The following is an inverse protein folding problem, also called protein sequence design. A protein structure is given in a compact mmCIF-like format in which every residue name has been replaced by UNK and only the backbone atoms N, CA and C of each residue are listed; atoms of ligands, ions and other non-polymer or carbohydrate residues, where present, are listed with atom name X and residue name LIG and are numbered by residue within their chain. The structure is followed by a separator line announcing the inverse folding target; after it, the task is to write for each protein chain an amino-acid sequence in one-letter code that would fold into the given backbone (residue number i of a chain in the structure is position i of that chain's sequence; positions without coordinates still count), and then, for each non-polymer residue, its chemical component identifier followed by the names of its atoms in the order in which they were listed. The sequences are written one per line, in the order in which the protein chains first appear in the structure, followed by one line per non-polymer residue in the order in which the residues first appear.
data_IF_733256888151
#
_entry.id   IF_733256888151
#
_cell.length_a   1.000
_cell.length_b   1.000
_cell.length_c   1.000
_cell.angle_alpha   90.00
_cell.angle_beta   90.00
_cell.angle_gamma   90.00
#
_symmetry.space_group_name_H-M   'P 1'
#
loop_
_entity.id
_entity.type
_entity.pdbx_description
1 polymer ?
#
# COMPACT_ATOMS: atom_id res chain seq x y z
N UNK A 1 -9.16 4.08 -20.92
CA UNK A 1 -9.14 2.90 -20.71
C UNK A 1 -8.28 2.86 -19.68
N UNK A 2 -8.18 3.84 -19.06
CA UNK A 2 -6.80 3.73 -17.95
C UNK A 2 -6.90 2.74 -16.46
N UNK A 3 -8.15 2.26 -16.25
CA UNK A 3 -8.65 1.89 -15.09
C UNK A 3 -7.80 0.41 -14.03
N UNK A 4 -7.63 -0.17 -15.44
CA UNK A 4 -6.56 -1.62 -15.65
C UNK A 4 -5.49 -1.65 -16.10
N UNK A 5 -5.43 -0.17 -16.79
CA UNK A 5 -3.83 -0.69 -18.01
C UNK A 5 -3.45 0.86 -17.57
N UNK A 6 -2.93 0.92 -16.05
CA UNK A 6 -2.11 2.41 -15.72
C UNK A 6 -2.31 2.96 -14.55
N UNK A 7 -3.94 2.76 -13.98
CA UNK A 7 -4.37 3.27 -12.85
C UNK A 7 -3.67 2.69 -11.47
N UNK A 8 -3.04 2.95 -10.04
CA UNK A 8 -2.43 2.20 -9.81
C UNK A 8 -3.75 1.67 -8.61
N UNK A 9 -3.65 0.33 -7.63
CA UNK A 9 -4.55 -0.63 -7.18
C UNK A 9 -3.31 -0.91 -5.99
N UNK A 10 -3.43 -0.44 -5.24
CA UNK A 10 -2.75 -0.29 -3.89
C UNK A 10 -2.62 -1.77 -2.87
N UNK A 11 -4.13 -2.20 -3.03
CA UNK A 11 -4.42 -3.70 -2.73
C UNK A 11 -3.53 -4.92 -3.09
N UNK A 12 -2.98 -4.69 -4.46
CA UNK A 12 -1.82 -5.31 -5.34
C UNK A 12 -0.15 -5.47 -4.55
N UNK A 13 -0.07 -4.67 -3.51
CA UNK A 13 1.22 -4.10 -3.24
C UNK A 13 1.31 -5.64 -2.14
N UNK A 14 0.29 -6.08 -1.60
CA UNK A 14 0.53 -7.11 -0.30
C UNK A 14 0.69 -8.55 -1.53
N UNK A 15 0.38 -8.86 -2.58
CA UNK A 15 0.35 -9.65 -3.17
C UNK A 15 1.94 -9.73 -3.74
N UNK A 16 2.40 -8.51 -3.91
CA UNK A 16 3.44 -8.18 -4.67
C UNK A 16 5.07 -8.56 -3.40
N UNK A 17 4.36 -7.81 -2.37
CA UNK A 17 5.61 -7.92 -1.83
C UNK A 17 5.83 -9.22 -1.07
N UNK A 18 4.31 -10.30 -1.00
CA UNK A 18 4.43 -12.07 -0.68
C UNK A 18 5.27 -12.31 -1.58
N UNK A 19 5.48 -11.82 -3.04
CA UNK A 19 6.34 -12.85 -4.36
C UNK A 19 7.53 -12.21 -4.12
N UNK A 20 8.10 -10.81 -3.47
CA UNK A 20 9.37 -10.10 -3.67
C UNK A 20 10.17 -10.34 -2.20
N UNK A 21 9.32 -10.76 -1.22
CA UNK A 21 9.84 -11.34 -0.08
C UNK A 21 10.78 -12.80 -0.10
N UNK A 22 9.30 -13.75 -1.11
CA UNK A 22 10.42 -15.03 -1.15
C UNK A 22 11.42 -14.94 -2.41
N UNK A 23 11.30 -14.26 -3.24
CA UNK A 23 12.65 -14.04 -4.20
C UNK A 23 13.53 -13.16 -3.56
N UNK A 24 13.95 -12.72 -3.08
CA UNK A 24 15.17 -11.78 -2.40
C UNK A 24 15.60 -11.91 -1.31
N UNK A 25 14.60 -12.89 -0.35
CA UNK A 25 15.18 -13.31 0.89
C UNK A 25 15.15 -12.38 1.61
N UNK A 26 13.63 -11.90 2.28
CA UNK A 26 13.55 -10.95 3.41
C UNK A 26 14.08 -9.32 3.02
N UNK A 27 14.26 -8.61 2.43
CA UNK A 27 14.48 -7.45 2.00
C UNK A 27 13.11 -6.27 2.72
N UNK A 28 13.00 -6.42 4.54
CA UNK A 28 11.72 -5.98 5.08
C UNK A 28 12.11 -4.54 5.27
N UNK A 29 12.84 -3.73 4.71
CA UNK A 29 13.46 -2.67 4.65
C UNK A 29 12.72 -2.02 3.66
N UNK A 30 12.46 -2.58 2.52
CA UNK A 30 12.13 -2.13 0.91
C UNK A 30 10.90 -2.34 0.94
N UNK A 31 9.70 -3.15 2.17
CA UNK A 31 8.57 -3.09 2.30
C UNK A 31 7.94 -1.60 3.21
N UNK A 32 9.17 -1.20 3.86
CA UNK A 32 8.39 -0.28 4.81
C UNK A 32 8.58 1.03 3.98
N UNK A 33 9.46 1.12 3.04
CA UNK A 33 10.02 2.55 1.74
C UNK A 33 8.36 2.56 1.13
N UNK A 34 7.90 1.14 0.64
CA UNK A 34 6.62 1.07 -0.06
C UNK A 34 4.98 1.59 0.99
N UNK A 35 5.36 1.62 2.02
CA UNK A 35 4.44 2.40 2.86
C UNK A 35 4.55 3.49 3.23
N UNK A 36 5.94 4.50 3.24
CA UNK A 36 6.03 5.69 3.58
C UNK A 36 4.96 6.64 2.61
N UNK A 37 4.23 6.43 0.99
CA UNK A 37 3.37 7.28 0.60
C UNK A 37 1.92 7.19 0.93
N UNK A 38 1.79 6.46 2.23
CA UNK A 38 0.49 6.02 2.25
C UNK A 38 0.29 7.03 4.10
N UNK A 39 1.40 7.45 4.43
CA UNK A 39 1.14 8.50 5.60
C UNK A 39 0.03 9.91 5.10
N UNK A 40 0.79 10.50 3.98
CA UNK A 40 -0.06 11.66 3.62
C UNK A 40 -1.41 10.95 3.13
N UNK A 41 -1.58 10.10 2.73
CA UNK A 41 -3.09 9.66 2.31
C UNK A 41 -3.43 9.18 3.54
N UNK A 42 -3.28 8.93 4.70
CA UNK A 42 -4.17 8.88 5.91
C UNK A 42 -4.17 9.98 6.68
N UNK A 43 -3.70 10.96 6.60
CA UNK A 43 -3.41 12.29 6.67
C UNK A 43 -5.00 13.35 6.26
N UNK A 44 -4.88 13.25 5.07
CA UNK A 44 -4.68 14.13 3.94
C UNK A 44 -6.20 13.56 3.57
N UNK A 45 -6.81 12.67 2.47
CA UNK A 45 -7.29 12.30 1.46
C UNK A 45 -8.14 11.34 2.14
N UNK A 46 -7.69 9.92 2.46
CA UNK A 46 -8.49 9.37 3.42
C UNK A 46 -8.83 8.98 4.73
N UNK A 47 -8.22 10.42 5.08
CA UNK A 47 -8.40 10.79 6.37
C UNK A 47 -8.39 9.25 7.99
N UNK A 48 -7.79 8.82 8.10
CA UNK A 48 -7.81 7.05 8.69
C UNK A 48 -7.84 5.92 8.09
N UNK A 49 -8.36 6.16 6.67
CA UNK A 49 -8.58 4.81 5.76
C UNK A 49 -7.84 5.88 4.44
N UNK A 50 -7.86 4.30 3.60
CA UNK A 50 -6.99 4.34 2.42
C UNK A 50 -7.95 4.61 0.85
N UNK A 51 -7.35 5.38 0.03
CA UNK A 51 -8.88 4.87 -1.26
C UNK A 51 -8.55 3.76 -2.42
N UNK A 52 -9.33 3.48 -3.01
CA UNK A 52 -9.28 2.36 -4.17
C UNK A 52 -8.49 2.55 -4.97
N UNK A 53 -7.69 3.56 -5.85
CA UNK A 53 -7.01 3.64 -6.71
C UNK A 53 -6.45 5.25 -6.52
N UNK A 54 -4.90 5.23 -7.30
CA UNK A 54 -4.29 6.54 -7.50
C UNK A 54 -4.01 6.44 -8.97
N UNK A 55 -4.30 7.76 -9.45
CA UNK A 55 -3.35 8.09 -10.84
C UNK A 55 -1.89 8.20 -10.70
N UNK A 56 -1.10 7.53 -11.83
CA UNK A 56 -0.09 6.50 -11.96
C UNK A 56 0.93 7.62 -11.94
N UNK A 57 0.87 9.45 -12.47
CA UNK A 57 1.71 10.42 -12.85
C UNK A 57 1.72 11.13 -11.57
N UNK A 58 0.29 11.62 -10.69
CA UNK A 58 0.53 12.44 -9.85
C UNK A 58 0.06 11.41 -8.67
N UNK A 59 -0.38 10.59 -8.23
CA UNK A 59 -0.61 9.85 -7.06
C UNK A 59 -1.80 10.51 -6.68
N UNK A 60 -2.66 10.86 -7.59
CA UNK A 60 -3.87 11.72 -6.68
C UNK A 60 -5.05 10.63 -7.14
N UNK A 61 -5.48 10.58 -5.39
CA UNK A 61 -6.49 9.50 -4.94
C UNK A 61 -7.68 9.84 -5.93
N UNK A 62 -8.35 8.48 -6.25
CA UNK A 62 -9.64 8.45 -7.23
C UNK A 62 -10.47 7.03 -6.55
N UNK A 63 -11.50 6.76 -6.73
CA UNK A 63 -12.21 5.81 -6.74
C UNK A 63 -13.41 5.64 -5.37
N UNK A 64 -12.95 4.79 -4.49
CA UNK A 64 -13.57 4.85 -3.42
C UNK A 64 -12.83 5.47 -2.29
N UNK A 65 -13.31 5.95 -1.77
CA UNK A 65 -12.11 6.88 -0.31
C UNK A 65 -12.02 6.43 1.09
N UNK A 66 -12.82 5.08 0.69
CA UNK A 66 -12.52 3.84 2.06
C UNK A 66 -12.40 2.45 1.16
N UNK A 67 -11.28 2.17 0.65
CA UNK A 67 -11.91 0.60 0.02
C UNK A 67 -11.22 -0.88 1.06
N UNK A 68 -12.34 -1.59 1.21
CA UNK A 68 -11.64 -2.43 1.90
C UNK A 68 -10.20 -2.89 1.75
N UNK A 69 -10.39 -3.97 0.80
CA UNK A 69 -9.00 -4.64 0.14
C UNK A 69 -7.51 -3.92 0.16
N UNK A 70 -7.59 -2.59 0.42
CA UNK A 70 -6.53 -1.77 -0.11
C UNK A 70 -6.29 -1.60 2.06
N UNK A 71 -6.95 -1.33 2.62
CA UNK A 71 -6.73 -1.32 4.21
C UNK A 71 -6.90 -2.48 4.61
N UNK A 72 -7.02 -3.65 4.12
CA UNK A 72 -7.26 -5.11 4.43
C UNK A 72 -5.74 -5.11 3.70
N UNK A 73 -4.48 -5.04 3.25
CA UNK A 73 -3.70 -5.39 2.73
C UNK A 73 -2.54 -4.65 3.31
N UNK A 74 -2.86 -3.09 3.44
CA UNK A 74 -1.89 -2.52 4.19
C UNK A 74 -1.78 -2.58 5.90
N UNK A 75 -2.69 -3.15 6.55
CA UNK A 75 -2.86 -3.73 7.53
C UNK A 75 -2.02 -4.94 7.78
N UNK A 76 -2.05 -6.02 6.77
CA UNK A 76 -1.27 -6.95 7.07
C UNK A 76 0.42 -6.98 6.69
N UNK A 77 0.49 -5.87 5.63
CA UNK A 77 2.10 -5.38 5.42
C UNK A 77 2.39 -5.35 6.50
N UNK A 78 1.78 -4.23 7.03
CA UNK A 78 2.55 -3.63 8.67
C UNK A 78 2.22 -4.47 9.57
N UNK A 79 1.25 -5.44 9.68
CA UNK A 79 1.06 -6.13 11.04
C UNK A 79 2.84 -7.56 10.67
N UNK A 80 2.81 -7.86 9.80
CA UNK A 80 4.09 -8.51 9.17
C UNK A 80 5.27 -8.10 9.72
N UNK A 81 5.50 -7.01 9.23
CA UNK A 81 6.71 -5.74 9.56
C UNK A 81 6.92 -6.05 10.75
N UNK A 82 5.59 -5.78 11.73
CA UNK A 82 5.86 -5.45 13.01
C UNK A 82 6.09 -6.36 13.63
N UNK A 83 6.13 -7.94 13.07
CA UNK A 83 6.36 -9.00 13.91
C UNK A 83 7.88 -9.56 13.79
N UNK A 84 8.53 -9.25 12.65
CA UNK A 84 10.08 -9.10 13.11
C UNK A 84 10.48 -7.43 12.83
N UNK A 85 9.76 -7.38 14.05
CA UNK A 85 10.43 -6.11 15.08
C UNK A 85 10.76 -4.86 14.57
N UNK A 86 10.11 -4.39 13.03
CA UNK A 86 10.25 -3.09 12.84
C UNK A 86 8.84 -2.24 13.27
N UNK A 87 9.06 -1.26 13.49
CA UNK A 87 8.06 -0.14 13.11
C UNK A 87 7.55 1.16 12.23
N UNK A 88 6.59 0.88 11.34
CA UNK A 88 6.11 1.95 10.53
C UNK A 88 4.94 2.74 11.42
N UNK A 89 5.37 4.25 11.25
CA UNK A 89 4.68 4.72 12.18
C UNK A 89 4.18 4.72 13.89
#
# INVERSE_FOLDING_TARGET
MAYHNGTIWPYLLGAFLDAHTRVFRRNEAGAIELLEPFEENLKRYGIGTINEIFEAKTMRPDGCVSQAWTVAEILRIYTDIKKEGIHWV
#
